data_IF_154876435952
#
_entry.id   IF_154876435952
#
_cell.length_a   1.000
_cell.length_b   1.000
_cell.length_c   1.000
_cell.angle_alpha   90.00
_cell.angle_beta   90.00
_cell.angle_gamma   90.00
#
_symmetry.space_group_name_H-M   'P 1'
#
loop_
_entity.id
_entity.type
_entity.pdbx_description
1 polymer ?
#
# COMPACT_ATOMS: atom_id res chain seq x y z
N UNK A 1 14.46 0.68 1.29
CA UNK A 1 14.08 0.76 -0.12
C UNK A 1 12.63 1.24 -0.37
N UNK A 2 12.26 2.00 -1.32
CA UNK A 2 11.02 2.77 -2.02
C UNK A 2 10.79 1.97 -3.48
N UNK A 3 9.28 1.89 -3.36
CA UNK A 3 8.61 1.71 -4.95
C UNK A 3 7.17 3.19 -4.74
N UNK A 4 7.68 3.83 -5.79
CA UNK A 4 7.00 5.01 -6.03
C UNK A 4 5.66 4.97 -7.29
N UNK A 5 4.63 5.80 -6.65
CA UNK A 5 3.49 5.89 -7.56
C UNK A 5 3.24 5.14 -8.85
N UNK A 6 4.18 5.90 -9.67
CA UNK A 6 4.14 5.47 -11.06
C UNK A 6 5.19 4.72 -11.68
N UNK A 7 4.88 3.73 -11.97
CA UNK A 7 6.00 2.88 -12.60
C UNK A 7 6.87 3.41 -13.85
N UNK A 8 6.08 4.42 -14.69
CA UNK A 8 6.28 5.10 -15.84
C UNK A 8 7.55 6.25 -15.67
N UNK A 9 7.39 6.75 -14.76
CA UNK A 9 8.01 7.72 -14.02
C UNK A 9 9.27 7.41 -13.45
N UNK A 10 9.47 5.68 -12.51
CA UNK A 10 10.22 5.11 -11.60
C UNK A 10 11.43 4.85 -12.63
N UNK A 11 11.20 4.17 -13.92
CA UNK A 11 12.46 3.63 -14.68
C UNK A 11 13.29 4.46 -15.80
N UNK A 12 14.42 4.80 -16.11
CA UNK A 12 14.69 5.54 -16.84
C UNK A 12 14.14 4.99 -18.29
N UNK A 13 13.70 6.11 -19.15
CA UNK A 13 12.84 5.53 -20.22
C UNK A 13 14.21 5.27 -21.14
N UNK A 14 15.42 5.90 -20.98
CA UNK A 14 16.56 5.82 -21.72
C UNK A 14 17.97 4.62 -21.50
N UNK A 15 17.66 4.14 -20.70
CA UNK A 15 18.15 2.91 -20.17
C UNK A 15 17.90 1.69 -19.90
N UNK A 16 18.79 0.48 -20.31
CA UNK A 16 18.30 -0.78 -20.58
C UNK A 16 17.98 -1.15 -19.04
N UNK A 17 17.11 -2.42 -18.44
CA UNK A 17 16.42 -3.01 -17.47
C UNK A 17 18.16 -3.37 -16.59
N UNK A 18 18.75 -4.03 -17.21
CA UNK A 18 20.45 -4.35 -17.30
C UNK A 18 21.01 -3.58 -16.76
N UNK A 19 21.31 -2.16 -17.62
CA UNK A 19 21.85 -1.03 -16.70
C UNK A 19 21.78 -0.73 -15.18
N UNK A 20 19.89 -0.41 -15.36
CA UNK A 20 19.46 0.27 -14.07
C UNK A 20 19.50 -0.62 -12.75
N UNK A 21 19.26 -2.15 -13.22
CA UNK A 21 19.93 -3.26 -11.69
C UNK A 21 20.88 -3.13 -11.56
N UNK A 22 21.80 -3.26 -12.61
CA UNK A 22 23.42 -3.63 -12.32
C UNK A 22 23.75 -2.36 -11.45
N UNK A 23 23.73 -1.29 -12.16
CA UNK A 23 23.64 -0.61 -11.11
C UNK A 23 23.67 -0.22 -9.39
N UNK A 24 22.47 -0.70 -9.19
CA UNK A 24 22.12 -0.65 -8.27
C UNK A 24 22.89 -1.66 -6.84
N UNK A 25 22.84 -3.16 -8.11
CA UNK A 25 23.23 -3.76 -6.76
C UNK A 25 25.54 -3.63 -7.07
N UNK A 26 25.37 -2.79 -8.21
CA UNK A 26 27.26 -2.61 -8.00
C UNK A 26 27.68 -1.42 -6.68
N UNK A 27 26.52 -0.75 -6.88
CA UNK A 27 26.60 0.48 -5.71
C UNK A 27 25.92 0.42 -4.63
N UNK A 28 25.50 -0.37 -3.98
CA UNK A 28 24.60 -0.78 -2.91
C UNK A 28 25.72 -1.96 -2.32
N UNK A 29 25.91 -3.33 -3.04
CA UNK A 29 26.37 -4.01 -2.73
C UNK A 29 27.96 -4.59 -3.23
N UNK A 30 28.79 -3.94 -3.48
CA UNK A 30 29.87 -3.77 -3.90
C UNK A 30 30.19 -4.89 -5.12
N UNK A 31 28.97 -5.82 -5.26
CA UNK A 31 29.38 -6.53 -6.69
C UNK A 31 29.90 -6.57 -8.11
N UNK A 32 30.93 -6.94 -7.95
CA UNK A 32 31.41 -7.00 -9.82
C UNK A 32 30.33 -7.13 -10.55
N UNK A 33 30.32 -6.71 -12.05
CA UNK A 33 29.28 -6.19 -12.96
C UNK A 33 28.50 -7.38 -13.35
N UNK A 34 29.52 -8.89 -13.24
CA UNK A 34 29.20 -9.92 -13.78
C UNK A 34 28.04 -10.97 -13.03
N UNK A 35 28.60 -10.61 -11.39
CA UNK A 35 27.68 -10.98 -10.30
C UNK A 35 26.37 -9.93 -10.31
N UNK A 36 26.71 -8.88 -10.17
CA UNK A 36 25.21 -8.05 -9.76
C UNK A 36 24.34 -8.43 -11.32
N UNK A 37 24.71 -8.82 -12.80
CA UNK A 37 23.67 -9.63 -13.73
C UNK A 37 23.24 -10.49 -13.46
N UNK A 38 23.78 -11.17 -12.66
CA UNK A 38 23.23 -12.86 -12.47
C UNK A 38 22.19 -12.24 -11.24
N UNK A 39 22.63 -11.85 -10.15
CA UNK A 39 21.71 -11.47 -9.61
C UNK A 39 20.39 -11.15 -9.89
N UNK A 40 20.33 -9.52 -10.77
CA UNK A 40 19.68 -9.45 -10.82
C UNK A 40 18.34 -10.44 -11.90
N UNK A 41 19.12 -11.07 -12.86
CA UNK A 41 18.65 -12.22 -13.78
C UNK A 41 17.21 -12.84 -12.55
N UNK A 42 17.96 -13.79 -11.80
CA UNK A 42 17.30 -14.11 -10.67
C UNK A 42 16.19 -13.64 -10.05
N UNK A 43 16.84 -12.33 -9.81
CA UNK A 43 15.29 -11.22 -9.08
C UNK A 43 14.40 -10.90 -10.39
N UNK A 44 14.61 -11.03 -11.71
CA UNK A 44 13.46 -11.10 -12.43
C UNK A 44 12.84 -12.07 -12.42
N UNK A 45 13.22 -13.25 -12.30
CA UNK A 45 12.44 -14.46 -12.34
C UNK A 45 12.24 -14.62 -11.60
N UNK A 46 12.10 -14.47 -10.02
CA UNK A 46 11.52 -14.14 -8.93
C UNK A 46 10.21 -13.84 -8.70
N UNK A 47 10.23 -12.40 -9.24
CA UNK A 47 9.36 -11.87 -10.11
C UNK A 47 8.13 -11.65 -11.53
N UNK A 48 8.67 -13.27 -11.36
CA UNK A 48 7.74 -14.02 -12.65
C UNK A 48 7.91 -13.07 -14.13
N UNK A 49 9.07 -12.53 -14.54
CA UNK A 49 9.33 -11.65 -15.83
C UNK A 49 9.39 -13.29 -16.77
N UNK A 50 9.14 -13.44 -17.78
CA UNK A 50 9.29 -14.26 -18.83
C UNK A 50 10.79 -13.92 -19.12
N UNK A 51 11.59 -15.25 -19.76
CA UNK A 51 12.83 -15.11 -20.27
C UNK A 51 13.25 -13.93 -19.90
N UNK A 52 13.93 -13.71 -18.39
CA UNK A 52 14.77 -12.83 -18.00
C UNK A 52 16.12 -12.58 -18.98
N UNK A 53 16.78 -13.60 -19.35
CA UNK A 53 18.22 -13.32 -20.05
C UNK A 53 17.71 -12.76 -20.88
N UNK A 54 16.70 -12.26 -21.72
CA UNK A 54 16.92 -11.55 -22.57
C UNK A 54 16.36 -10.65 -22.65
N UNK A 55 15.34 -10.69 -21.56
CA UNK A 55 14.07 -9.31 -21.52
C UNK A 55 14.99 -8.12 -20.55
N UNK A 56 15.84 -8.65 -19.74
CA UNK A 56 16.93 -7.66 -18.78
C UNK A 56 17.77 -6.61 -19.96
N UNK A 57 17.92 -7.25 -21.14
CA UNK A 57 18.50 -6.19 -22.01
C UNK A 57 17.50 -5.36 -22.96
N UNK A 58 16.49 -5.41 -22.30
CA UNK A 58 14.83 -4.09 -23.01
C UNK A 58 15.08 -2.85 -22.15
N UNK A 59 14.45 -2.32 -23.03
CA UNK A 59 14.39 -0.83 -22.68
C UNK A 59 12.77 -0.87 -21.62
N UNK A 60 12.32 -0.31 -20.90
CA UNK A 60 11.54 0.14 -20.12
C UNK A 60 9.77 0.22 -20.65
N UNK A 61 9.95 0.67 -22.12
CA UNK A 61 8.72 0.54 -23.37
C UNK A 61 8.61 -0.67 -24.14
N UNK A 62 9.49 -1.42 -23.59
CA UNK A 62 9.29 -3.02 -24.27
C UNK A 62 8.20 -3.61 -23.37
N UNK A 63 8.30 -3.04 -22.02
CA UNK A 63 7.36 -3.74 -20.93
C UNK A 63 5.91 -3.17 -21.19
N UNK A 64 5.08 -4.75 -21.02
CA UNK A 64 3.63 -4.21 -20.43
C UNK A 64 3.62 -3.33 -18.98
N UNK A 65 2.28 -2.64 -18.76
CA UNK A 65 2.63 -1.90 -17.06
C UNK A 65 2.74 -2.28 -16.40
N UNK A 66 1.92 -4.09 -16.57
CA UNK A 66 2.02 -5.23 -15.41
C UNK A 66 3.57 -5.69 -14.83
N UNK A 67 4.19 -5.72 -16.06
CA UNK A 67 5.84 -6.22 -16.13
C UNK A 67 6.80 -4.96 -15.90
N UNK A 68 5.95 -3.44 -15.79
CA UNK A 68 7.19 -2.60 -15.84
C UNK A 68 7.51 -2.65 -13.74
N UNK A 69 5.80 -2.90 -13.50
CA UNK A 69 5.71 -2.96 -12.04
C UNK A 69 6.51 -4.19 -11.21
N UNK A 70 6.67 -5.45 -12.12
CA UNK A 70 7.42 -6.14 -11.16
C UNK A 70 8.65 -6.02 -11.71
N UNK A 71 9.21 -4.81 -11.98
CA UNK A 71 10.54 -4.88 -12.32
C UNK A 71 10.82 -3.53 -11.17
N UNK A 72 10.05 -2.74 -10.80
CA UNK A 72 9.83 -1.97 -10.09
C UNK A 72 9.81 -2.84 -8.38
N UNK A 73 8.87 -3.69 -8.30
CA UNK A 73 9.30 -4.84 -7.17
C UNK A 73 10.54 -5.45 -6.46
N UNK A 74 11.23 -5.39 -8.34
CA UNK A 74 12.33 -6.20 -8.14
C UNK A 74 13.50 -5.86 -7.81
N UNK A 75 13.56 -4.52 -8.29
CA UNK A 75 14.87 -3.26 -7.91
C UNK A 75 14.34 -2.87 -6.61
N UNK A 76 12.61 -2.96 -5.88
CA UNK A 76 12.89 -2.83 -4.65
C UNK A 76 13.27 -3.71 -3.68
N UNK A 77 13.28 -5.10 -3.91
CA UNK A 77 13.49 -5.94 -3.45
C UNK A 77 15.34 -6.44 -3.44
N UNK A 78 16.16 -5.95 -4.43
CA UNK A 78 17.55 -6.07 -5.29
C UNK A 78 18.50 -5.97 -4.16
N UNK A 79 18.11 -5.56 -3.64
CA UNK A 79 19.43 -4.88 -2.41
C UNK A 79 19.47 -5.70 -1.10
N UNK A 80 18.08 -6.48 -0.82
CA UNK A 80 17.66 -7.17 0.83
C UNK A 80 17.59 -6.20 1.51
N UNK A 81 16.65 -4.71 1.05
CA UNK A 81 16.46 -4.18 2.57
C UNK A 81 15.35 -4.61 3.06
N UNK A 82 16.16 -3.68 4.60
CA UNK A 82 14.98 -4.31 6.14
C UNK A 82 13.79 -3.47 6.09
N UNK A 83 13.26 -2.97 4.94
CA UNK A 83 12.22 -2.09 4.84
C UNK A 83 11.90 -1.22 3.83
N UNK A 84 11.11 -2.08 2.78
CA UNK A 84 10.39 -1.80 1.71
C UNK A 84 8.80 -0.87 1.84
N UNK A 85 9.27 0.11 1.90
CA UNK A 85 8.02 1.16 1.38
C UNK A 85 7.42 1.16 -0.26
N UNK A 86 6.55 0.96 0.05
CA UNK A 86 5.06 1.07 -1.52
C UNK A 86 4.30 1.81 -1.66
N UNK A 87 4.68 2.73 -2.36
CA UNK A 87 3.63 3.94 -2.35
C UNK A 87 2.77 3.35 -3.35
N UNK A 88 1.07 3.10 -3.41
CA UNK A 88 0.15 2.93 -3.88
C UNK A 88 0.57 2.02 -5.47
N UNK A 89 1.36 0.65 -5.28
CA UNK A 89 2.18 -0.09 -5.97
C UNK A 89 1.19 -0.73 -7.02
N UNK A 90 0.17 -0.66 -6.91
CA UNK A 90 -1.00 -1.30 -7.61
C UNK A 90 -1.65 -0.38 -8.75
N UNK A 91 -1.70 1.06 -8.74
CA UNK A 91 -2.39 2.11 -9.17
C UNK A 91 -2.24 2.08 -10.67
N UNK A 92 -3.42 2.10 -11.29
CA UNK A 92 -3.17 2.00 -13.08
C UNK A 92 -3.41 0.83 -13.77
N UNK A 93 -3.35 -0.44 -12.38
CA UNK A 93 -3.76 -1.60 -12.84
C UNK A 93 -4.74 -2.05 -13.36
N UNK A 94 -5.10 -3.07 -14.00
CA UNK A 94 -5.80 -4.09 -13.53
C UNK A 94 -6.39 -4.90 -13.01
N UNK A 95 -7.20 -5.10 -12.31
CA UNK A 95 -7.97 -6.04 -11.10
C UNK A 95 -7.20 -6.89 -10.91
N UNK A 96 -6.85 -7.93 -12.29
CA UNK A 96 -5.96 -8.98 -11.87
C UNK A 96 -4.63 -8.47 -11.92
N UNK A 97 -4.11 -8.23 -13.14
CA UNK A 97 -2.70 -7.44 -12.30
C UNK A 97 -2.58 -7.04 -11.06
N UNK A 98 -3.54 -6.14 -10.48
CA UNK A 98 -3.18 -5.94 -8.79
C UNK A 98 -3.13 -6.93 -8.07
N UNK A 99 -4.37 -8.10 -8.14
CA UNK A 99 -3.96 -9.37 -7.30
C UNK A 99 -2.69 -10.08 -7.42
N UNK A 100 -2.19 -10.17 -8.68
CA UNK A 100 -1.25 -10.72 -8.92
C UNK A 100 0.05 -9.77 -8.70
N UNK A 101 0.21 -9.21 -8.25
CA UNK A 101 1.50 -7.84 -7.88
C UNK A 101 1.44 -7.91 -6.52
N UNK A 102 0.03 -8.19 -5.46
CA UNK A 102 -0.22 -8.33 -3.92
C UNK A 102 0.47 -9.60 -3.88
N UNK A 103 -0.19 -10.48 -4.23
CA UNK A 103 0.12 -11.88 -3.89
C UNK A 103 1.54 -12.26 -4.34
N UNK A 104 2.88 -11.49 -5.61
CA UNK A 104 4.10 -11.82 -5.86
C UNK A 104 4.72 -11.05 -4.12
N UNK A 105 4.06 -10.11 -3.75
CA UNK A 105 5.01 -8.79 -2.93
C UNK A 105 4.81 -10.07 -1.34
N UNK A 106 3.65 -10.85 -1.13
CA UNK A 106 3.08 -11.49 -0.08
C UNK A 106 4.54 -12.93 -0.23
N UNK A 107 4.62 -13.54 -1.32
CA UNK A 107 5.36 -14.51 -1.21
C UNK A 107 7.03 -14.26 -1.29
N UNK A 108 7.33 -12.84 -1.74
CA UNK A 108 8.59 -12.33 -1.80
C UNK A 108 8.52 -11.84 0.03
N UNK A 109 7.94 -11.44 0.57
CA UNK A 109 8.32 -11.04 1.84
C UNK A 109 8.62 -12.57 2.38
N UNK A 110 7.69 -13.38 2.81
CA UNK A 110 7.99 -14.62 3.27
C UNK A 110 9.73 -15.58 2.93
N UNK A 111 9.76 -14.72 1.71
CA UNK A 111 11.06 -15.35 1.47
C UNK A 111 12.26 -14.47 1.84
N UNK A 112 12.02 -13.17 2.07
CA UNK A 112 13.24 -12.33 2.80
C UNK A 112 12.84 -11.72 4.02
N UNK A 113 13.92 -11.50 4.78
CA UNK A 113 13.41 -10.52 5.83
C UNK A 113 12.72 -9.38 5.98
N UNK A 114 12.66 -9.19 4.83
CA UNK A 114 12.20 -7.61 4.88
C UNK A 114 10.46 -6.83 5.06
N UNK A 115 10.61 -6.13 5.87
CA UNK A 115 8.98 -5.56 6.44
C UNK A 115 8.74 -4.61 5.04
N UNK A 116 7.45 -4.92 5.12
CA UNK A 116 6.67 -4.05 3.62
C UNK A 116 5.72 -2.80 4.51
N UNK A 117 6.21 -1.51 4.55
CA UNK A 117 5.17 -0.42 4.53
C UNK A 117 4.33 -0.15 3.34
N UNK A 118 3.06 -1.16 3.24
CA UNK A 118 2.46 -0.38 2.15
C UNK A 118 1.20 0.83 2.16
N UNK A 119 1.62 1.46 1.58
CA UNK A 119 0.63 2.71 1.18
C UNK A 119 -0.39 2.39 -0.17
N UNK A 120 -1.89 2.62 0.74
CA UNK A 120 -2.98 1.76 -0.66
C UNK A 120 -4.12 2.51 -0.04
N UNK A 121 -5.19 2.83 -1.35
CA UNK A 121 -6.78 3.17 -0.97
C UNK A 121 -7.33 1.62 -1.10
N UNK A 122 -6.67 0.76 -1.67
CA UNK A 122 -7.09 -0.71 -1.96
C UNK A 122 -7.07 -1.33 -0.47
N UNK A 123 -8.70 -1.30 0.26
CA UNK A 123 -9.07 -2.35 1.14
C UNK A 123 -8.94 -4.00 0.77
N UNK A 124 -9.15 -4.19 -0.42
CA UNK A 124 -8.58 -6.03 -0.93
C UNK A 124 -7.47 -5.95 -0.70
N UNK A 125 -6.93 -5.03 -1.12
CA UNK A 125 -5.26 -5.41 -1.08
C UNK A 125 -4.31 -5.44 0.47
N UNK A 126 -4.89 -4.91 1.38
CA UNK A 126 -4.82 -4.58 2.62
C UNK A 126 -5.16 -6.03 3.66
N UNK A 127 -6.41 -6.31 2.87
CA UNK A 127 -7.16 -7.58 3.52
C UNK A 127 -6.31 -8.45 3.28
N UNK A 128 -5.58 -8.68 2.25
CA UNK A 128 -4.47 -9.87 1.46
C UNK A 128 -2.94 -9.85 2.08
N UNK A 129 -2.53 -8.56 2.51
CA UNK A 129 -1.35 -8.38 2.64
C UNK A 129 -0.73 -8.26 3.65
N UNK A 130 -1.52 -7.56 4.39
CA UNK A 130 -1.11 -6.58 5.96
C UNK A 130 -1.37 -7.35 6.93
N UNK A 131 -0.61 -7.37 8.09
CA UNK A 131 -0.62 -7.65 9.45
C UNK A 131 -1.52 -7.20 10.33
N UNK A 132 -0.78 -5.66 9.85
CA UNK A 132 -1.71 -4.14 10.95
C UNK A 132 -2.11 -3.61 9.83
N UNK A 133 -2.99 -2.53 9.93
CA UNK A 133 -3.41 -1.27 9.43
C UNK A 133 -3.28 0.09 10.62
N UNK A 134 -3.20 1.00 9.35
CA UNK A 134 -3.02 2.73 10.05
C UNK A 134 -4.23 3.19 8.95
N UNK A 135 -4.86 3.49 9.97
CA UNK A 135 -5.86 4.51 8.88
C UNK A 135 -5.72 6.07 9.33
N UNK A 136 -5.59 6.98 8.36
CA UNK A 136 -5.09 7.90 8.14
C UNK A 136 -6.52 8.62 7.69
N UNK A 137 -6.70 9.53 8.56
CA UNK A 137 -7.09 10.83 8.06
C UNK A 137 -6.93 11.98 8.33
N UNK A 138 -6.90 12.94 6.78
CA UNK A 138 -6.48 14.57 6.67
C UNK A 138 -5.18 15.04 7.59
N UNK A 139 -4.07 13.64 7.23
CA UNK A 139 -3.26 13.76 7.90
C UNK A 139 -2.45 12.90 9.10
N UNK A 140 -3.72 12.62 9.56
CA UNK A 140 -4.45 12.04 11.35
C UNK A 140 -4.01 10.52 11.39
N UNK A 141 -3.57 9.64 12.16
CA UNK A 141 -3.69 8.95 12.61
C UNK A 141 -4.81 8.73 13.28
N UNK A 142 -6.30 8.03 12.84
CA UNK A 142 -7.42 8.25 13.66
C UNK A 142 -8.01 6.94 13.93
N UNK A 143 -7.24 5.60 13.41
CA UNK A 143 -7.18 4.42 14.25
C UNK A 143 -6.10 3.58 13.48
N UNK A 144 -5.49 2.25 14.59
CA UNK A 144 -4.37 1.11 14.26
C UNK A 144 -4.69 0.10 14.97
N UNK A 145 -4.23 -1.21 14.24
CA UNK A 145 -4.93 -2.28 14.62
C UNK A 145 -4.31 -3.68 13.99
N UNK A 146 -5.10 -4.65 14.29
CA UNK A 146 -4.32 -6.02 13.61
C UNK A 146 -5.66 -5.99 12.10
N UNK A 147 -5.19 -6.68 11.32
CA UNK A 147 -6.12 -5.95 10.05
C UNK A 147 -7.66 -6.58 10.42
N UNK A 148 -7.75 -7.52 11.43
CA UNK A 148 -8.83 -8.46 11.82
C UNK A 148 -9.61 -7.64 12.41
N UNK A 149 -9.37 -6.61 13.54
CA UNK A 149 -9.68 -5.98 14.18
C UNK A 149 -9.93 -4.59 13.46
N UNK A 150 -9.51 -4.12 12.63
CA UNK A 150 -10.08 -2.88 11.42
C UNK A 150 -11.16 -3.51 10.32
N UNK A 151 -10.72 -4.67 10.58
CA UNK A 151 -11.92 -5.07 9.29
C UNK A 151 -13.12 -5.56 10.00
N UNK A 152 -13.00 -6.02 11.26
CA UNK A 152 -14.19 -6.50 12.03
C UNK A 152 -14.92 -6.02 13.03
N UNK A 153 -13.95 -4.90 13.72
CA UNK A 153 -13.97 -4.37 15.09
C UNK A 153 -13.46 -3.09 15.10
N UNK A 154 -13.96 -2.45 14.18
CA UNK A 154 -13.44 -0.78 13.45
C UNK A 154 -13.97 0.02 14.77
N UNK A 155 -13.29 1.01 14.88
CA UNK A 155 -14.01 1.82 15.90
C UNK A 155 -13.99 3.05 15.90
N UNK A 156 -13.74 3.71 14.72
CA UNK A 156 -13.20 4.73 14.48
C UNK A 156 -14.41 5.16 13.26
N UNK A 157 -15.84 6.05 13.03
CA UNK A 157 -16.58 6.30 12.45
C UNK A 157 -15.92 6.41 11.11
N UNK A 158 -14.54 7.00 10.72
CA UNK A 158 -13.82 7.40 9.28
C UNK A 158 -13.97 5.82 8.81
N UNK A 159 -13.09 5.08 9.35
CA UNK A 159 -13.05 3.25 9.41
C UNK A 159 -14.19 2.78 9.23
N UNK A 160 -15.04 2.78 9.70
CA UNK A 160 -16.57 2.48 9.47
C UNK A 160 -16.86 2.47 8.17
N UNK A 161 -17.26 3.56 7.98
CA UNK A 161 -17.63 4.38 6.37
C UNK A 161 -16.99 3.88 5.17
N UNK A 162 -15.54 3.83 5.51
CA UNK A 162 -14.28 3.25 4.35
C UNK A 162 -14.85 1.26 4.15
N UNK A 163 -15.19 0.88 4.84
CA UNK A 163 -15.45 -0.82 5.04
C UNK A 163 -16.77 -0.89 4.23
N UNK A 164 -17.44 0.28 4.89
CA UNK A 164 -18.97 0.46 4.39
C UNK A 164 -19.16 0.61 2.71
N UNK A 165 -18.34 1.31 2.52
CA UNK A 165 -17.93 1.78 1.27
C UNK A 165 -18.08 0.79 0.03
N UNK A 166 -16.89 -0.20 0.58
CA UNK A 166 -17.01 -1.47 0.05
C UNK A 166 -17.58 -2.64 -0.98
N UNK A 167 -17.60 -2.57 -2.18
CA UNK A 167 -18.72 -3.90 -2.34
C UNK A 167 -18.46 -5.46 -1.71
N UNK A 168 -18.99 -6.17 -1.10
CA UNK A 168 -18.99 -7.49 -0.65
C UNK A 168 -19.35 -8.01 -1.48
N UNK A 169 -18.84 -9.21 -1.83
CA UNK A 169 -19.50 -10.55 -2.56
C UNK A 169 -20.34 -11.19 -1.77
N UNK A 170 -20.81 -11.13 -0.82
CA UNK A 170 -21.30 -12.19 0.41
C UNK A 170 -22.38 -11.20 0.71
N UNK A 171 -22.51 -10.11 0.21
CA UNK A 171 -24.30 -9.04 0.22
C UNK A 171 -24.90 -8.93 -1.14
N UNK A 172 -26.30 -9.00 -1.25
CA UNK A 172 -27.32 -8.61 -1.40
C UNK A 172 -26.59 -7.69 -2.83
N UNK A 173 -27.39 -8.05 -4.17
CA UNK A 173 -26.99 -7.06 -4.85
C UNK A 173 -27.47 -5.78 -4.93
N UNK A 174 -28.72 -5.72 -4.29
CA UNK A 174 -29.59 -4.71 -4.18
C UNK A 174 -29.01 -3.59 -3.01
N UNK A 175 -27.91 -3.93 -2.45
CA UNK A 175 -27.63 -3.17 -1.40
C UNK A 175 -26.83 -1.95 -1.33
N UNK A 176 -27.40 -0.95 -1.01
CA UNK A 176 -27.00 0.73 -1.55
C UNK A 176 -25.64 0.84 -0.85
N UNK A 177 -24.46 1.35 -1.57
CA UNK A 177 -23.29 1.63 -0.85
C UNK A 177 -23.30 2.60 -0.28
N UNK A 178 -23.23 2.83 0.89
CA UNK A 178 -23.53 3.58 1.68
C UNK A 178 -22.00 4.94 1.38
N UNK A 179 -21.85 5.25 1.11
CA UNK A 179 -20.73 6.51 0.93
C UNK A 179 -21.04 7.53 1.75
N UNK A 180 -19.18 7.96 2.45
CA UNK A 180 -19.17 9.05 3.35
C UNK A 180 -19.48 10.26 3.14
N UNK A 181 -20.56 11.21 3.31
CA UNK A 181 -21.27 12.31 3.41
C UNK A 181 -19.88 13.52 2.98
N UNK A 182 -20.35 14.45 2.42
CA UNK A 182 -19.48 15.52 2.42
C UNK A 182 -18.43 15.80 1.81
N UNK A 183 -17.16 16.44 1.97
CA UNK A 183 -15.88 16.80 1.09
C UNK A 183 -15.01 16.63 2.06
N UNK A 184 -14.15 15.86 1.81
CA UNK A 184 -12.93 15.98 2.76
C UNK A 184 -12.40 17.51 3.04
N UNK A 185 -11.78 17.83 4.33
CA UNK A 185 -11.39 18.92 4.55
C UNK A 185 -10.37 19.65 3.94
N UNK A 186 -9.99 20.91 3.80
CA UNK A 186 -9.18 21.40 3.24
C UNK A 186 -7.87 21.52 4.09
N UNK A 187 -6.53 20.77 3.98
CA UNK A 187 -5.61 20.64 4.29
C UNK A 187 -4.86 21.75 4.95
N UNK A 188 -4.74 22.79 4.58
CA UNK A 188 -4.05 24.43 4.95
C UNK A 188 -5.03 24.75 5.60
N UNK A 189 -6.46 24.23 5.96
CA UNK A 189 -7.08 24.70 7.23
C UNK A 189 -8.20 23.78 7.89
N UNK A 190 -7.62 23.19 8.32
CA UNK A 190 -8.15 22.22 9.02
C UNK A 190 -8.95 22.41 10.17
N UNK A 191 -10.20 22.54 10.70
CA UNK A 191 -11.36 22.31 11.43
C UNK A 191 -10.68 22.27 12.63
N UNK A 192 -11.34 23.18 13.83
CA UNK A 192 -10.47 22.80 15.45
C UNK A 192 -11.80 21.42 15.66
N UNK A 193 -10.87 20.64 16.81
CA UNK A 193 -11.50 19.38 17.17
C UNK A 193 -11.38 18.18 16.79
N UNK A 194 -12.43 17.13 16.01
CA UNK A 194 -12.36 16.23 15.73
C UNK A 194 -11.94 16.66 13.67
N UNK A 195 -11.10 15.79 13.11
CA UNK A 195 -10.93 16.49 11.63
C UNK A 195 -12.19 15.95 11.00
N UNK A 196 -12.65 15.09 11.37
CA UNK A 196 -13.25 14.31 10.64
C UNK A 196 -15.19 14.73 10.76
N UNK A 197 -15.48 15.54 12.17
CA UNK A 197 -16.50 15.74 12.30
C UNK A 197 -17.76 16.41 11.29
N UNK A 198 -17.25 17.31 10.29
CA UNK A 198 -17.73 17.19 9.67
C UNK A 198 -18.99 16.59 8.95
N UNK A 199 -18.15 15.59 8.71
CA UNK A 199 -18.98 14.06 7.61
C UNK A 199 -19.09 13.08 8.60
N UNK A 200 -19.33 12.99 10.05
CA UNK A 200 -19.20 12.09 10.84
C UNK A 200 -20.66 12.24 11.42
N UNK A 201 -21.61 10.81 11.12
CA UNK A 201 -22.57 10.92 11.14
C UNK A 201 -23.06 10.67 12.60
N UNK A 202 -22.07 10.44 13.53
CA UNK A 202 -22.21 10.30 15.06
C UNK A 202 -21.30 11.75 15.72
N UNK A 203 -21.29 12.76 15.30
CA UNK A 203 -20.79 14.20 15.31
C UNK A 203 -21.85 14.71 16.72
N UNK A 204 -21.36 15.11 17.44
CA UNK A 204 -21.68 15.50 18.56
C UNK A 204 -21.12 16.77 19.32
N UNK A 205 -21.22 17.62 20.23
CA UNK A 205 -20.49 18.77 20.48
C UNK A 205 -19.35 18.62 21.29
N UNK A 206 -18.89 17.49 21.89
CA UNK A 206 -17.45 17.08 22.19
C UNK A 206 -16.87 16.82 21.13
N UNK A 207 -16.87 16.82 20.14
CA UNK A 207 -16.09 16.94 19.24
C UNK A 207 -15.35 18.05 18.18
N UNK A 208 -15.94 19.17 18.93
CA UNK A 208 -15.74 20.68 18.82
C UNK A 208 -13.92 20.37 19.34
N UNK A 209 -13.67 19.38 20.36
CA UNK A 209 -12.22 18.96 21.43
C UNK A 209 -11.75 18.15 20.33
N UNK A 210 -10.25 18.27 20.12
CA UNK A 210 -9.59 17.59 19.29
C UNK A 210 -9.60 15.62 20.40
N UNK A 211 -10.12 14.68 19.75
CA UNK A 211 -9.86 13.42 20.45
C UNK A 211 -8.54 13.07 20.52
N UNK A 212 -8.29 12.52 21.61
CA UNK A 212 -7.17 11.51 21.79
C UNK A 212 -6.88 10.23 21.13
N UNK A 213 -5.86 9.96 20.70
CA UNK A 213 -5.83 8.57 20.16
C UNK A 213 -5.91 7.46 22.00
N UNK A 214 -6.50 6.99 21.81
CA UNK A 214 -6.83 5.85 22.77
C UNK A 214 -6.21 4.71 22.61
N UNK A 215 -6.22 3.49 24.07
CA UNK A 215 -6.34 2.22 23.64
C UNK A 215 -8.27 1.58 23.21
N UNK A 216 -8.40 1.29 22.84
CA UNK A 216 -9.71 0.28 22.63
C UNK A 216 -9.76 -1.73 22.97
N UNK A 217 -8.00 -1.73 22.74
CA UNK A 217 -7.62 -3.90 22.96
C UNK A 217 -6.65 -3.45 22.93
N UNK A 218 -6.19 -4.57 22.98
CA UNK A 218 -4.40 -5.46 22.97
C UNK A 218 -4.31 -4.81 21.77
N UNK A 219 -3.34 -3.79 21.46
CA UNK A 219 -2.92 -3.16 20.07
C UNK A 219 -3.52 -2.55 19.24
N UNK A 220 -4.51 -2.41 19.77
CA UNK A 220 -5.67 -1.37 18.82
C UNK A 220 -5.79 -0.04 19.53
N UNK A 221 -5.80 0.66 18.71
CA UNK A 221 -6.18 2.42 19.31
C UNK A 221 -7.03 2.90 18.12
N UNK A 222 -8.08 4.15 18.63
CA UNK A 222 -8.51 4.86 18.18
C UNK A 222 -8.77 6.20 18.38
N UNK A 223 -9.18 6.96 17.68
CA UNK A 223 -9.61 8.83 17.83
C UNK A 223 -10.39 8.82 17.64
N UNK A 224 -11.59 8.59 18.94
CA UNK A 224 -12.47 9.19 18.84
C UNK A 224 -13.17 9.51 20.24
N UNK A 225 -13.86 10.32 20.48
CA UNK A 225 -14.42 10.17 21.86
C UNK A 225 -15.50 9.06 22.35
N UNK A 226 -16.17 8.50 20.85
CA UNK A 226 -17.16 7.36 21.38
C UNK A 226 -16.40 5.95 20.97
N UNK A 227 -16.05 5.56 21.68
CA UNK A 227 -15.22 4.39 21.69
C UNK A 227 -15.98 3.31 21.70
N UNK A 228 -17.17 3.27 22.43
CA UNK A 228 -18.12 2.01 22.73
C UNK A 228 -18.92 1.76 21.15
N UNK A 229 -18.74 0.65 20.79
CA UNK A 229 -19.84 -0.05 19.44
C UNK A 229 -21.10 0.41 19.88
N UNK A 230 -21.80 0.48 18.88
CA UNK A 230 -23.28 0.47 18.56
C UNK A 230 -24.07 -1.11 19.83
#
# INVERSE_FOLDING_TARGET
AMIFQDPMTSLNPYLTIESQMVEMVTHHQGLGKKDARAHAIEMLRAVRIPEPEQRIRQYPHEYSGGMRQRVLVAMGLLCEPDILIADEPTTALDVTVQSQIAQLMGELRRQSNTAILLITHDLGVVAGLCDRVLVLYAGEVVEYGTVEQIYYQARHPYTRGLLESVPRLDQPEDRELHAIPGNPPNLLNLPTGCSFRARCVMAREQCRQKPELRSVGEGHVSRCHFLEGP
#
